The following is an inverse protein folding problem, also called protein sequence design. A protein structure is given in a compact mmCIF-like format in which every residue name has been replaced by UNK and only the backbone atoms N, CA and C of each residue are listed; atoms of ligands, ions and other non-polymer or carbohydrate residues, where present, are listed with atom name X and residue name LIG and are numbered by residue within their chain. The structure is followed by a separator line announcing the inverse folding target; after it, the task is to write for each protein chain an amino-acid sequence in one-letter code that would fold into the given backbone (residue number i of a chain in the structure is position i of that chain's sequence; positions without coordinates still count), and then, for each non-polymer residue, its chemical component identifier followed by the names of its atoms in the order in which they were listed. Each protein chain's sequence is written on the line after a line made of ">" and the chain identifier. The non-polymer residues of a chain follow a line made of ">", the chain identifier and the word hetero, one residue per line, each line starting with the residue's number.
data_IF_915833934573
#
_entry.id   IF_915833934573
#
_cell.length_a   1.000
_cell.length_b   1.000
_cell.length_c   1.000
_cell.angle_alpha   90.00
_cell.angle_beta   90.00
_cell.angle_gamma   90.00
#
_symmetry.space_group_name_H-M   'P 1'
#
loop_
_entity.id
_entity.type
_entity.pdbx_description
1 polymer ?
#
# COMPACT_ATOMS: atom_id res chain seq x y z
N UNK A 1 27.66 15.99 -35.69
CA UNK A 1 27.18 15.16 -35.31
C UNK A 1 27.00 13.79 -34.04
N UNK A 2 25.92 14.76 -33.47
CA UNK A 2 25.66 14.06 -32.52
C UNK A 2 24.11 14.28 -31.86
N UNK A 3 23.44 13.21 -32.23
CA UNK A 3 22.13 13.10 -31.68
C UNK A 3 21.50 12.18 -32.18
N UNK A 4 21.72 10.98 -31.57
CA UNK A 4 20.95 9.95 -31.30
C UNK A 4 21.66 8.73 -30.38
N UNK A 5 21.18 9.28 -28.49
CA UNK A 5 21.51 8.41 -27.85
C UNK A 5 20.10 8.53 -26.72
N UNK A 6 18.93 8.65 -27.31
CA UNK A 6 17.87 8.77 -26.90
C UNK A 6 16.53 7.75 -27.04
N UNK A 7 16.95 6.70 -27.93
CA UNK A 7 16.21 5.56 -28.19
C UNK A 7 16.16 4.38 -27.80
N UNK A 8 16.79 4.31 -26.38
CA UNK A 8 16.99 3.30 -25.55
C UNK A 8 16.13 3.08 -24.26
N UNK A 9 15.05 3.41 -24.19
CA UNK A 9 14.36 3.18 -23.07
C UNK A 9 13.10 2.95 -23.16
N UNK A 10 12.15 3.13 -24.23
CA UNK A 10 11.08 2.78 -25.08
C UNK A 10 10.65 1.60 -26.34
N UNK A 11 11.06 0.30 -25.50
CA UNK A 11 10.64 -1.36 -26.11
C UNK A 11 10.98 -2.23 -24.67
N UNK A 12 10.21 -2.30 -23.71
CA UNK A 12 9.98 -2.96 -22.57
C UNK A 12 9.07 -3.38 -22.14
N UNK A 13 7.89 -2.90 -23.00
CA UNK A 13 5.87 -2.99 -22.93
C UNK A 13 5.65 -4.39 -23.75
N UNK A 14 6.03 -5.97 -23.46
CA UNK A 14 5.41 -7.03 -23.78
C UNK A 14 5.50 -7.85 -23.22
N UNK A 15 5.50 -7.40 -21.78
CA UNK A 15 5.12 -9.13 -20.78
C UNK A 15 3.95 -7.70 -20.02
N UNK A 16 2.73 -8.81 -20.05
CA UNK A 16 2.03 -8.22 -19.16
C UNK A 16 1.97 -8.32 -17.78
N UNK A 17 2.46 -7.19 -17.06
CA UNK A 17 2.56 -6.63 -15.55
C UNK A 17 1.57 -7.78 -14.65
N UNK A 18 0.47 -8.20 -15.10
CA UNK A 18 -0.23 -9.44 -14.20
C UNK A 18 0.55 -10.39 -14.52
N UNK A 19 1.16 -11.05 -15.94
CA UNK A 19 1.47 -12.46 -16.23
C UNK A 19 2.96 -12.48 -15.58
N UNK A 20 3.61 -11.21 -15.14
CA UNK A 20 5.19 -11.22 -14.78
C UNK A 20 4.61 -11.38 -13.34
N UNK A 21 3.53 -10.82 -12.45
CA UNK A 21 2.74 -10.71 -11.09
C UNK A 21 2.74 -12.11 -10.62
N UNK A 22 2.58 -13.21 -11.57
CA UNK A 22 1.56 -14.31 -11.16
C UNK A 22 2.82 -15.19 -11.70
N UNK A 23 3.49 -15.14 -12.19
CA UNK A 23 4.90 -15.78 -12.22
C UNK A 23 5.99 -15.84 -11.02
N UNK A 24 5.81 -14.89 -10.63
CA UNK A 24 6.94 -14.52 -9.18
C UNK A 24 6.00 -14.68 -7.93
N UNK A 25 4.87 -14.57 -7.91
CA UNK A 25 4.31 -15.10 -6.80
C UNK A 25 4.29 -16.68 -6.24
N UNK A 26 3.70 -17.30 -7.73
CA UNK A 26 3.67 -18.08 -7.88
C UNK A 26 5.08 -19.23 -7.62
N UNK A 27 6.13 -18.57 -7.52
CA UNK A 27 7.89 -19.25 -7.62
C UNK A 27 8.15 -18.85 -6.33
N UNK A 28 7.47 -17.86 -5.90
CA UNK A 28 7.89 -17.80 -4.30
C UNK A 28 7.04 -19.04 -3.38
N UNK A 29 8.14 -19.56 -2.30
CA UNK A 29 7.87 -20.74 -1.70
C UNK A 29 7.80 -19.71 -0.59
N UNK A 30 6.89 -20.50 0.46
CA UNK A 30 6.21 -19.73 1.76
C UNK A 30 7.57 -19.83 2.77
N UNK A 31 8.80 -19.04 3.00
CA UNK A 31 9.80 -18.61 3.43
C UNK A 31 9.20 -19.27 5.08
N UNK A 32 9.17 -20.24 5.67
CA UNK A 32 8.94 -20.66 7.06
C UNK A 32 10.51 -20.80 7.46
N UNK A 33 11.27 -19.13 7.23
CA UNK A 33 12.37 -18.90 8.18
C UNK A 33 11.85 -18.70 9.14
N UNK A 34 12.06 -19.99 10.20
CA UNK A 34 12.32 -19.40 11.70
C UNK A 34 13.26 -18.66 12.37
N UNK A 35 13.05 -17.40 12.16
CA UNK A 35 14.17 -16.06 12.89
C UNK A 35 13.26 -15.43 14.30
N UNK A 36 13.77 -16.24 14.87
CA UNK A 36 13.20 -15.74 16.54
C UNK A 36 13.72 -13.96 16.71
N UNK A 37 12.53 -13.41 17.09
CA UNK A 37 12.04 -12.60 17.62
C UNK A 37 11.15 -11.24 17.63
N UNK A 38 10.72 -11.15 15.83
CA UNK A 38 9.83 -10.07 15.55
C UNK A 38 8.68 -10.76 15.11
N UNK A 39 7.75 -10.82 15.54
CA UNK A 39 6.12 -11.17 15.01
C UNK A 39 6.18 -10.11 13.67
N UNK A 40 6.22 -11.05 12.67
CA UNK A 40 6.01 -10.58 11.20
C UNK A 40 4.66 -10.11 10.89
N UNK A 41 4.37 -8.81 10.53
CA UNK A 41 2.83 -8.63 9.88
C UNK A 41 2.72 -8.19 8.98
N UNK A 42 1.50 -8.47 8.38
CA UNK A 42 1.14 -8.10 7.02
C UNK A 42 0.49 -6.37 7.03
N UNK A 43 0.71 -5.71 6.11
CA UNK A 43 -0.22 -4.28 5.68
C UNK A 43 -0.66 -4.67 4.57
N UNK A 44 -1.82 -5.29 4.57
CA UNK A 44 -2.45 -4.86 3.39
C UNK A 44 -2.70 -3.64 2.58
N UNK A 45 -2.55 -3.43 1.59
CA UNK A 45 -3.07 -2.20 0.71
C UNK A 45 -3.47 -2.98 -0.49
N UNK A 46 -4.72 -1.18 -0.43
CA UNK A 46 -5.35 -0.86 -1.69
C UNK A 46 -4.78 -0.07 -2.86
N UNK A 47 -5.31 -0.70 -3.86
CA UNK A 47 -5.30 0.48 -4.87
C UNK A 47 -5.47 2.07 -4.74
N UNK A 48 -6.39 2.39 -4.23
CA UNK A 48 -6.55 3.68 -3.75
C UNK A 48 -5.70 4.41 -2.98
N UNK A 49 -4.80 3.38 -1.78
CA UNK A 49 -4.04 4.31 -1.46
C UNK A 49 -2.39 4.21 -2.22
N UNK A 50 -2.24 2.73 -2.87
CA UNK A 50 -1.04 3.13 -3.46
C UNK A 50 -1.25 4.50 -4.87
N UNK A 51 -2.05 4.28 -5.11
CA UNK A 51 -2.22 5.67 -6.14
C UNK A 51 -2.46 6.99 -5.14
N UNK A 52 -2.47 7.32 -4.51
CA UNK A 52 -2.40 8.64 -3.24
C UNK A 52 -1.45 8.66 -2.23
N UNK A 53 -0.98 7.35 -2.10
CA UNK A 53 -0.19 7.53 -0.77
C UNK A 53 1.25 7.02 -1.09
N UNK A 54 1.52 6.33 -2.68
CA UNK A 54 2.99 6.05 -2.59
C UNK A 54 4.09 6.40 -2.22
N UNK A 55 4.16 7.73 -2.24
CA UNK A 55 5.55 8.46 -1.85
C UNK A 55 5.40 7.83 -0.28
N UNK A 56 4.48 8.40 0.64
CA UNK A 56 4.76 7.98 2.39
C UNK A 56 4.55 6.48 2.47
N UNK A 57 4.64 5.72 1.39
CA UNK A 57 4.39 4.16 1.29
C UNK A 57 5.80 3.48 1.18
N UNK A 58 6.58 4.20 0.58
CA UNK A 58 7.89 4.25 -0.02
C UNK A 58 9.10 5.06 1.36
N UNK A 59 8.57 5.87 1.92
CA UNK A 59 9.27 6.26 3.29
C UNK A 59 9.03 5.06 4.18
N UNK A 60 8.00 4.36 4.70
CA UNK A 60 8.07 3.83 5.59
C UNK A 60 8.56 2.09 5.01
N UNK A 61 8.55 1.84 3.80
CA UNK A 61 9.27 0.74 3.24
C UNK A 61 10.85 0.62 3.81
N UNK A 62 11.13 2.26 3.28
CA UNK A 62 12.80 2.20 4.29
C UNK A 62 12.76 2.59 5.18
N UNK A 63 12.18 2.52 6.30
CA UNK A 63 11.66 2.90 7.85
C UNK A 63 11.60 1.41 8.34
N UNK A 64 10.88 0.86 7.70
CA UNK A 64 11.11 -0.64 8.13
C UNK A 64 11.99 -1.68 7.55
N UNK A 65 13.15 -1.31 6.40
CA UNK A 65 14.32 -1.96 5.99
C UNK A 65 14.63 -1.71 7.01
N UNK A 66 15.24 -0.55 7.44
CA UNK A 66 16.26 -0.16 8.25
C UNK A 66 16.08 -0.67 10.14
N UNK A 67 14.85 -0.45 10.16
CA UNK A 67 14.53 -1.08 11.75
C UNK A 67 14.28 -2.51 11.79
N UNK A 68 14.55 -3.24 10.89
CA UNK A 68 13.42 -4.81 10.77
C UNK A 68 12.35 -4.93 11.27
N UNK A 69 11.15 -3.85 11.26
CA UNK A 69 10.48 -4.00 11.77
C UNK A 69 9.18 -5.22 11.46
N UNK A 70 9.91 -6.27 10.84
CA UNK A 70 8.78 -7.59 10.64
C UNK A 70 7.62 -7.19 9.57
N UNK A 71 7.41 -6.41 8.85
CA UNK A 71 6.12 -5.91 8.62
C UNK A 71 6.54 -6.29 7.04
N UNK A 72 5.92 -6.96 6.22
CA UNK A 72 5.37 -6.86 4.66
C UNK A 72 4.29 -6.14 4.22
N UNK A 73 4.17 -5.95 3.22
CA UNK A 73 3.08 -5.42 2.20
C UNK A 73 2.51 -6.13 1.90
N UNK A 74 1.53 -6.87 2.25
CA UNK A 74 0.75 -7.31 1.11
C UNK A 74 -0.30 -7.21 0.23
N UNK A 75 -0.18 -7.51 -1.07
CA UNK A 75 -1.03 -7.35 -2.09
C UNK A 75 -1.83 -8.25 -2.51
N UNK A 76 -3.14 -7.86 -2.78
CA UNK A 76 -4.06 -8.74 -3.19
C UNK A 76 -3.63 -8.96 -5.16
N UNK A 77 -4.36 -9.59 -5.58
CA UNK A 77 -4.05 -9.71 -7.17
C UNK A 77 -5.01 -8.84 -7.69
N UNK A 78 -6.14 -8.73 -7.20
CA UNK A 78 -7.04 -7.75 -8.04
C UNK A 78 -6.41 -6.00 -7.91
N UNK A 79 -5.69 -5.95 -6.95
CA UNK A 79 -5.18 -4.53 -7.04
C UNK A 79 -4.30 -4.68 -8.23
N UNK A 80 -3.47 -5.80 -8.77
CA UNK A 80 -2.96 -5.40 -9.55
C UNK A 80 -3.27 -5.21 -10.91
N UNK A 81 -4.39 -5.58 -10.82
CA UNK A 81 -5.41 -5.83 -12.17
C UNK A 81 -5.89 -4.63 -12.41
N UNK A 82 -6.74 -4.39 -11.31
CA UNK A 82 -6.77 -2.23 -11.08
C UNK A 82 -5.92 -1.34 -11.53
N UNK A 83 -4.46 -1.41 -11.08
CA UNK A 83 -3.53 -0.65 -11.19
C UNK A 83 -3.29 -0.86 -12.94
N UNK A 84 -3.25 -2.28 -13.50
CA UNK A 84 -3.38 -2.14 -15.05
C UNK A 84 -4.15 -1.59 -15.92
N UNK A 85 -5.48 -1.65 -15.23
CA UNK A 85 -6.57 -0.93 -16.00
C UNK A 85 -6.41 0.52 -16.14
N UNK A 86 -5.71 1.24 -14.82
CA UNK A 86 -5.37 2.50 -14.72
C UNK A 86 -4.58 2.87 -15.43
N UNK A 87 -3.53 2.20 -15.63
CA UNK A 87 -2.28 2.59 -16.89
C UNK A 87 -2.57 3.10 -17.85
N UNK A 88 -3.74 2.43 -18.72
CA UNK A 88 -4.97 2.45 -19.84
C UNK A 88 -5.74 3.56 -19.98
N UNK A 89 -6.02 4.17 -18.87
CA UNK A 89 -7.04 4.83 -18.73
C UNK A 89 -6.33 6.43 -18.90
N UNK A 90 -6.21 7.04 -20.19
CA UNK A 90 -4.87 7.94 -20.36
C UNK A 90 -5.16 9.59 -20.11
N UNK A 91 -6.71 9.82 -19.33
CA UNK A 91 -7.25 10.79 -19.35
C UNK A 91 -7.62 10.91 -17.86
N UNK A 92 -6.81 10.58 -16.77
CA UNK A 92 -7.62 11.11 -15.01
C UNK A 92 -6.79 11.95 -14.38
N UNK A 93 -7.37 12.48 -13.93
CA UNK A 93 -6.91 13.53 -12.55
C UNK A 93 -7.10 13.20 -11.03
N UNK A 94 -6.03 12.78 -10.79
CA UNK A 94 -6.28 12.22 -9.15
C UNK A 94 -7.14 13.74 -8.49
N UNK A 95 -6.76 14.18 -8.62
CA UNK A 95 -7.29 15.60 -7.70
C UNK A 95 -7.68 16.41 -9.39
N UNK A 96 -8.58 17.41 -8.82
CA UNK A 96 -8.82 18.98 -9.87
C UNK A 96 -7.97 19.45 -9.44
N UNK A 97 -6.53 19.45 -8.60
CA UNK A 97 -5.81 20.56 -8.26
C UNK A 97 -4.40 20.20 -8.44
N UNK A 98 -4.12 18.93 -7.88
CA UNK A 98 -2.82 18.74 -8.30
C UNK A 98 -2.19 18.86 -10.23
N UNK A 99 -3.23 18.24 -10.85
CA UNK A 99 -2.18 17.74 -11.83
C UNK A 99 -2.03 16.55 -12.11
N UNK A 100 -2.00 15.88 -11.37
CA UNK A 100 -1.58 14.09 -11.17
C UNK A 100 -2.07 13.34 -12.40
N UNK A 101 -1.83 12.79 -13.38
CA UNK A 101 -2.28 12.24 -14.14
C UNK A 101 -1.66 10.71 -13.22
N UNK A 102 -3.64 9.97 -13.17
CA UNK A 102 -3.97 9.19 -12.76
C UNK A 102 -3.14 7.84 -13.02
N UNK A 103 -2.78 7.78 -14.84
CA UNK A 103 -2.59 6.60 -15.14
C UNK A 103 -0.82 6.72 -15.16
N UNK A 104 -0.39 7.80 -14.95
CA UNK A 104 1.17 8.02 -14.08
C UNK A 104 1.69 7.33 -12.90
N UNK A 105 0.56 7.86 -12.07
CA UNK A 105 0.61 7.59 -10.67
C UNK A 105 0.15 5.84 -10.46
N UNK A 106 -0.72 5.03 -11.45
CA UNK A 106 -0.96 3.52 -11.59
C UNK A 106 0.36 3.09 -12.28
N UNK A 107 0.71 3.88 -13.18
CA UNK A 107 2.35 2.72 -13.80
C UNK A 107 3.79 3.00 -12.74
N UNK A 108 3.23 4.18 -11.83
CA UNK A 108 4.49 4.16 -10.75
C UNK A 108 4.37 3.26 -9.65
N UNK A 109 3.01 3.11 -9.72
CA UNK A 109 3.07 2.13 -8.01
C UNK A 109 3.11 1.04 -8.60
N UNK A 110 2.40 0.18 -10.12
CA UNK A 110 2.91 -1.18 -10.58
C UNK A 110 4.40 -1.31 -10.08
N UNK A 111 5.26 -0.50 -10.89
CA UNK A 111 6.58 -0.35 -11.06
C UNK A 111 7.52 -0.32 -10.15
N UNK A 112 6.69 -0.05 -8.92
CA UNK A 112 7.51 -0.22 -7.06
C UNK A 112 6.82 -1.23 -6.93
N UNK A 113 6.14 -2.05 -7.06
CA UNK A 113 5.43 -3.11 -6.48
C UNK A 113 6.19 -4.15 -7.35
N UNK A 114 5.97 -4.43 -8.63
CA UNK A 114 6.70 -5.15 -9.11
C UNK A 114 8.15 -5.35 -9.07
N UNK A 115 9.34 -4.00 -9.01
CA UNK A 115 10.49 -4.13 -8.07
C UNK A 115 10.91 -4.67 -6.79
N UNK A 116 9.97 -4.43 -5.66
CA UNK A 116 9.81 -5.07 -5.03
C UNK A 116 9.61 -6.56 -4.92
N UNK A 117 8.84 -7.10 -5.79
CA UNK A 117 8.63 -8.62 -5.90
C UNK A 117 10.06 -9.20 -6.63
N UNK A 118 10.23 -8.70 -7.75
CA UNK A 118 11.72 -9.42 -8.35
C UNK A 118 12.82 -9.19 -7.20
N UNK A 119 13.05 -8.30 -6.52
CA UNK A 119 13.61 -8.38 -5.12
C UNK A 119 13.64 -9.48 -4.23
N UNK A 120 12.51 -9.23 -4.17
CA UNK A 120 12.27 -10.84 -3.20
C UNK A 120 12.37 -12.14 -3.78
N UNK A 121 11.91 -12.80 -5.35
CA UNK A 121 12.32 -13.51 -6.23
C UNK A 121 13.50 -13.55 -5.89
N UNK A 122 14.47 -12.64 -6.26
CA UNK A 122 16.11 -13.08 -6.38
C UNK A 122 17.12 -13.35 -5.53
N UNK A 123 16.07 -12.54 -4.01
CA UNK A 123 17.36 -12.66 -2.94
C UNK A 123 16.89 -13.43 -1.64
N UNK A 124 15.45 -13.70 -2.11
CA UNK A 124 14.47 -14.61 -1.05
C UNK A 124 14.16 -13.60 0.15
N UNK A 125 14.05 -12.41 0.26
CA UNK A 125 14.02 -11.50 0.83
C UNK A 125 13.72 -9.65 0.12
N UNK A 126 12.05 -9.43 0.78
CA UNK A 126 11.47 -7.90 0.32
C UNK A 126 10.69 -7.84 1.03
N UNK A 127 9.77 -6.83 1.53
CA UNK A 127 8.84 -6.34 1.91
C UNK A 127 7.70 -6.23 1.11
N UNK A 128 7.64 -6.71 -0.14
CA UNK A 128 6.41 -6.70 -1.15
C UNK A 128 6.14 -8.30 -1.00
N UNK A 129 4.66 -9.08 -0.65
CA UNK A 129 4.18 -10.03 -0.52
C UNK A 129 3.21 -9.84 -1.50
N UNK A 130 3.01 -10.70 -2.78
CA UNK A 130 1.78 -10.74 -3.63
C UNK A 130 1.17 -11.95 -3.02
N UNK A 131 -0.38 -12.09 -3.62
CA UNK A 131 -0.77 -12.90 -3.78
C UNK A 131 -0.99 -13.90 -4.76
N UNK A 132 -0.87 -15.33 -4.62
CA UNK A 132 -0.57 -16.39 -5.71
C UNK A 132 -2.15 -16.63 -6.24
N UNK A 133 -2.84 -17.29 -7.29
CA UNK A 133 -3.38 -17.71 -7.75
C UNK A 133 -4.41 -18.84 -6.44
N UNK A 134 -3.89 -19.35 -6.02
CA UNK A 134 -4.58 -20.59 -5.11
C UNK A 134 -4.55 -19.77 -3.70
N UNK A 135 -3.98 -18.57 -3.57
CA UNK A 135 -3.66 -17.80 -2.09
C UNK A 135 -5.19 -17.40 -1.64
N UNK A 136 -6.62 -18.22 -1.40
CA UNK A 136 -7.45 -17.51 -1.81
C UNK A 136 -8.81 -18.57 -0.71
N UNK A 137 -9.60 -18.16 -0.11
CA UNK A 137 -10.74 -18.82 0.52
C UNK A 137 -11.59 -19.38 -0.26
N UNK A 138 -11.82 -18.51 -1.63
CA UNK A 138 -12.80 -19.22 -2.74
C UNK A 138 -13.14 -20.74 -2.86
N UNK A 139 -14.26 -20.76 -3.22
CA UNK A 139 -14.58 -22.39 -3.71
C UNK A 139 -13.69 -23.07 -5.20
N UNK A 140 -13.53 -21.95 -5.46
CA UNK A 140 -12.95 -22.01 -6.87
C UNK A 140 -11.25 -22.42 -6.81
N UNK A 141 -11.19 -22.45 -5.55
CA UNK A 141 -9.21 -22.22 -5.42
C UNK A 141 -8.39 -21.31 -6.20
N UNK A 142 -9.02 -20.15 -6.68
CA UNK A 142 -8.47 -19.09 -7.63
C UNK A 142 -9.23 -18.03 -7.16
N UNK A 143 -8.32 -16.77 -6.79
CA UNK A 143 -9.03 -15.44 -6.56
C UNK A 143 -9.35 -14.51 -7.68
N UNK A 144 -9.11 -15.32 -9.31
CA UNK A 144 -9.30 -14.23 -10.14
C UNK A 144 -10.83 -14.82 -10.66
N UNK A 145 -11.05 -15.94 -10.09
CA UNK A 145 -12.38 -16.56 -10.36
C UNK A 145 -13.71 -16.07 -9.53
N UNK A 146 -14.08 -14.98 -10.25
CA UNK A 146 -14.83 -14.56 -9.21
C UNK A 146 -16.36 -15.13 -9.41
N UNK A 147 -16.38 -15.76 -8.27
CA UNK A 147 -17.82 -16.77 -7.66
C UNK A 147 -18.95 -15.48 -7.34
N UNK A 148 -20.08 -15.75 -7.92
CA UNK A 148 -21.05 -15.39 -7.14
C UNK A 148 -21.00 -13.44 -7.39
N UNK A 149 -20.69 -13.18 -8.20
CA UNK A 149 -20.32 -11.44 -9.00
C UNK A 149 -19.57 -10.64 -7.84
N UNK A 150 -18.67 -11.42 -6.93
CA UNK A 150 -17.61 -10.78 -5.87
C UNK A 150 -17.52 -9.50 -6.52
N UNK A 151 -17.10 -8.19 -5.62
CA UNK A 151 -16.92 -6.94 -6.01
C UNK A 151 -15.09 -7.21 -5.62
N UNK A 152 -14.46 -6.45 -6.52
CA UNK A 152 -13.15 -6.16 -6.01
C UNK A 152 -12.55 -5.96 -4.44
N UNK A 153 -13.45 -5.19 -3.75
CA UNK A 153 -13.16 -4.82 -2.48
C UNK A 153 -13.61 -6.79 -1.08
N UNK A 154 -14.39 -7.03 -1.72
CA UNK A 154 -14.93 -8.37 -1.46
C UNK A 154 -13.47 -9.50 -1.81
N UNK A 155 -12.72 -9.49 -3.05
CA UNK A 155 -11.76 -10.55 -3.47
C UNK A 155 -10.02 -9.49 -2.37
N UNK A 156 -10.42 -8.35 -2.31
CA UNK A 156 -9.02 -8.16 -1.19
C UNK A 156 -9.02 -8.31 -0.03
N UNK A 157 -10.68 -8.56 0.85
CA UNK A 157 -11.20 -9.18 1.70
C UNK A 157 -10.67 -10.69 2.14
N UNK A 158 -11.05 -11.21 1.24
CA UNK A 158 -10.62 -12.98 1.04
C UNK A 158 -9.17 -13.10 1.35
N UNK A 159 -8.23 -12.33 0.31
CA UNK A 159 -6.98 -12.14 0.40
C UNK A 159 -6.79 -11.72 1.93
N UNK A 160 -6.81 -10.71 2.65
CA UNK A 160 -6.49 -10.61 4.04
C UNK A 160 -7.18 -12.02 5.20
N UNK A 161 -8.20 -12.55 4.49
CA UNK A 161 -8.60 -14.03 5.67
C UNK A 161 -7.60 -14.35 5.42
N UNK A 162 -7.26 -15.28 4.21
CA UNK A 162 -6.79 -15.93 3.91
C UNK A 162 -4.95 -16.11 4.68
N UNK A 163 -4.77 -14.66 4.61
CA UNK A 163 -3.47 -14.55 5.31
C UNK A 163 -3.73 -14.44 6.59
N UNK A 164 -4.80 -13.87 7.28
CA UNK A 164 -5.07 -13.97 8.73
C UNK A 164 -4.76 -15.32 9.52
N UNK A 165 -4.95 -16.40 9.05
CA UNK A 165 -4.99 -17.67 9.83
C UNK A 165 -2.82 -17.98 10.14
N UNK A 166 -2.24 -17.12 9.36
CA UNK A 166 -0.77 -17.48 9.41
C UNK A 166 -0.51 -16.27 10.42
N UNK A 167 -0.20 -14.98 9.90
CA UNK A 167 0.01 -13.71 10.68
C UNK A 167 -0.83 -12.59 10.55
N UNK A 168 -0.84 -11.79 11.88
CA UNK A 168 -1.25 -10.76 12.14
C UNK A 168 -1.62 -9.86 10.73
N UNK A 169 -2.71 -10.01 9.95
CA UNK A 169 -3.27 -8.81 8.60
C UNK A 169 -3.80 -7.39 9.55
N UNK A 170 -3.62 -6.10 9.01
CA UNK A 170 -3.58 -4.91 8.81
C UNK A 170 -4.56 -4.76 7.58
N UNK A 171 -5.74 -3.93 7.39
CA UNK A 171 -6.04 -3.16 5.85
C UNK A 171 -5.14 -1.96 5.92
N UNK A 172 -4.69 -1.81 5.15
CA UNK A 172 -4.48 0.38 4.78
C UNK A 172 -5.38 0.49 3.30
N UNK A 173 -6.67 0.92 3.99
CA UNK A 173 -7.61 2.01 3.15
C UNK A 173 -7.86 2.84 3.34
N UNK A 174 -8.17 3.57 2.07
CA UNK A 174 -9.05 5.44 2.82
C UNK A 174 -11.08 4.79 2.15
N UNK A 175 -11.29 3.62 1.97
CA UNK A 175 -12.35 3.73 1.65
C UNK A 175 -13.32 3.62 2.90
N UNK A 176 -14.56 4.27 3.29
CA UNK A 176 -15.32 4.20 4.61
C UNK A 176 -15.95 2.88 3.95
N UNK A 177 -16.72 2.67 3.28
CA UNK A 177 -17.43 1.41 3.22
C UNK A 177 -17.07 0.25 2.69
N UNK A 178 -15.51 0.21 2.53
CA UNK A 178 -14.72 -1.06 2.87
C UNK A 178 -13.88 -1.24 4.39
N UNK A 179 -13.38 -0.27 5.35
CA UNK A 179 -13.43 -0.28 6.37
C UNK A 179 -14.95 -1.08 7.02
N UNK A 180 -16.03 -0.84 6.90
CA UNK A 180 -17.22 -1.71 7.68
C UNK A 180 -17.05 -3.00 7.44
N UNK A 181 -16.80 -3.42 5.97
CA UNK A 181 -16.94 -4.69 5.57
C UNK A 181 -15.51 -5.61 6.31
N UNK A 182 -13.97 -4.65 6.41
CA UNK A 182 -13.36 -5.10 7.36
C UNK A 182 -13.46 -5.56 8.53
N UNK A 183 -13.82 -4.60 9.24
CA UNK A 183 -14.22 -4.77 10.66
C UNK A 183 -15.10 -5.78 10.84
N UNK A 184 -15.91 -6.26 10.57
CA UNK A 184 -17.44 -7.19 10.52
C UNK A 184 -16.83 -8.52 10.26
N UNK A 185 -15.63 -8.61 9.38
CA UNK A 185 -14.66 -9.52 9.50
C UNK A 185 -12.95 -9.83 10.19
N UNK A 186 -13.09 -8.62 11.52
CA UNK A 186 -11.93 -8.83 12.47
C UNK A 186 -10.82 -8.39 11.89
N UNK A 187 -10.35 -8.16 10.54
CA UNK A 187 -9.39 -7.32 10.42
C UNK A 187 -9.13 -5.81 10.84
N UNK A 188 -7.86 -5.64 11.40
CA UNK A 188 -8.24 -4.48 11.53
C UNK A 188 -7.56 -3.55 10.33
N UNK A 189 -8.14 -2.59 10.67
CA UNK A 189 -7.53 -0.85 10.11
C UNK A 189 -7.14 0.35 10.20
N UNK A 190 -5.77 0.28 9.06
CA UNK A 190 -5.33 1.64 9.59
C UNK A 190 -6.14 2.62 8.56
N UNK A 191 -6.03 3.72 9.10
CA UNK A 191 -7.61 4.51 7.69
C UNK A 191 -7.07 6.10 8.15
N UNK A 192 -6.17 6.25 6.85
CA UNK A 192 -5.95 8.06 6.28
C UNK A 192 -6.28 9.01 6.44
N UNK A 193 -7.86 8.78 7.78
CA UNK A 193 -8.01 9.76 7.76
C UNK A 193 -8.25 11.39 7.81
N UNK A 194 -6.49 11.88 7.84
CA UNK A 194 -6.03 12.82 8.08
C UNK A 194 -5.07 13.75 7.20
N UNK A 195 -5.00 12.68 5.46
CA UNK A 195 -4.46 13.52 5.07
C UNK A 195 -5.03 14.59 3.94
N UNK A 196 -5.93 15.20 4.92
CA UNK A 196 -6.72 16.27 4.64
C UNK A 196 -5.70 17.61 4.16
N UNK A 197 -4.75 17.87 2.63
CA UNK A 197 -4.26 18.84 2.29
C UNK A 197 -2.57 18.51 2.73
N UNK A 198 -1.88 17.77 2.82
CA UNK A 198 -0.52 18.10 2.58
C UNK A 198 -0.50 18.57 1.09
N UNK A 199 -0.66 19.80 1.18
CA UNK A 199 0.11 20.54 -0.10
C UNK A 199 1.64 20.68 0.15
N UNK A 200 2.15 19.59 -0.76
CA UNK A 200 4.03 19.58 -0.77
C UNK A 200 3.96 21.18 -1.21
N UNK A 201 4.91 21.87 -0.43
CA UNK A 201 5.44 23.51 -1.07
C UNK A 201 6.44 23.03 -1.85
N UNK A 202 5.67 23.00 -2.99
CA UNK A 202 6.59 23.22 -4.00
C UNK A 202 6.84 24.84 -4.72
N UNK A 203 7.39 25.26 -4.30
CA UNK A 203 8.18 26.86 -4.76
C UNK A 203 8.91 27.08 -3.64
N UNK A 204 10.52 27.26 -4.01
CA UNK A 204 11.49 28.16 -3.39
C UNK A 204 10.94 29.68 -4.11
N UNK A 205 9.83 30.17 -3.74
CA UNK A 205 9.62 31.86 -3.87
C UNK A 205 9.82 32.71 -2.54
N UNK A 206 11.26 33.86 -2.13
CA UNK A 206 11.17 34.23 -1.27
C UNK A 206 10.38 35.50 -0.81
N UNK A 207 9.33 35.42 -0.74
CA UNK A 207 8.17 36.38 0.29
C UNK A 207 7.14 35.85 0.41
N UNK A 208 6.93 36.28 1.93
CA UNK A 208 5.53 36.52 2.89
C UNK A 208 5.72 35.54 4.27
N UNK A 209 6.76 35.76 5.17
CA UNK A 209 6.25 35.65 6.29
C UNK A 209 5.09 36.19 6.70
N UNK A 210 4.49 35.73 7.49
CA UNK A 210 2.91 36.11 8.13
C UNK A 210 2.30 35.42 8.22
N UNK A 211 1.93 34.91 9.11
CA UNK A 211 0.61 34.10 9.68
C UNK A 211 0.46 32.28 9.86
N UNK A 212 1.59 31.47 10.85
CA UNK A 212 1.07 30.29 11.14
C UNK A 212 0.85 30.49 12.33
N UNK A 213 -0.94 30.53 12.42
CA UNK A 213 -1.33 30.86 13.72
C UNK A 213 -2.62 29.47 13.82
N UNK A 214 -2.27 28.40 14.33
CA UNK A 214 -3.42 27.62 14.83
C UNK A 214 -4.58 26.63 13.63
N UNK A 215 -4.10 26.06 12.77
CA UNK A 215 -5.42 24.83 12.46
C UNK A 215 -4.68 23.67 13.34
N UNK A 216 -6.33 23.76 14.38
CA UNK A 216 -6.65 22.76 14.72
C UNK A 216 -7.02 21.76 13.65
N UNK A 217 -6.96 20.71 13.82
CA UNK A 217 -7.93 19.49 12.84
C UNK A 217 -9.12 19.23 14.03
N UNK A 218 -10.22 19.83 13.59
CA UNK A 218 -11.46 19.68 13.54
C UNK A 218 -12.31 18.46 13.63
N UNK A 219 -11.74 17.27 12.71
CA UNK A 219 -11.81 16.44 12.75
C UNK A 219 -11.06 14.74 13.07
N UNK A 220 -10.28 15.62 14.35
CA UNK A 220 -10.38 14.07 15.25
C UNK A 220 -10.60 14.37 16.13
N UNK A 221 -12.02 14.90 17.36
CA UNK A 221 -12.87 14.35 18.22
C UNK A 221 -13.22 12.75 18.07
N UNK A 222 -12.91 12.14 18.63
CA UNK A 222 -13.52 10.73 19.49
C UNK A 222 -14.77 10.82 19.54
N UNK A 223 -16.07 11.21 18.40
CA UNK A 223 -17.42 11.31 19.38
C UNK A 223 -18.28 9.96 19.15
N UNK A 224 -17.59 8.73 18.41
CA UNK A 224 -18.25 7.14 18.21
C UNK A 224 -17.30 6.35 19.14
N UNK A 225 -18.37 6.17 19.86
CA UNK A 225 -18.12 5.11 20.85
C UNK A 225 -17.53 3.24 20.32
N UNK A 226 -17.44 3.58 18.89
CA UNK A 226 -17.39 2.43 18.24
C UNK A 226 -16.11 2.15 17.21
N UNK A 227 -15.46 3.63 17.06
CA UNK A 227 -14.11 3.15 16.12
C UNK A 227 -12.95 2.99 16.77
N UNK A 228 -12.48 1.59 17.53
CA UNK A 228 -10.81 1.48 18.13
C UNK A 228 -10.19 1.19 16.78
N UNK A 229 -9.70 3.00 16.45
CA UNK A 229 -8.79 2.97 15.18
C UNK A 229 -7.52 2.63 16.22
N UNK A 230 -6.73 1.94 15.74
CA UNK A 230 -4.89 1.23 16.10
C UNK A 230 -4.62 2.21 15.45
N UNK A 231 -3.38 2.76 16.30
CA UNK A 231 -2.68 3.60 15.68
C UNK A 231 -1.35 2.62 15.15
N UNK A 232 -0.77 3.26 13.99
CA UNK A 232 0.14 2.79 13.35
C UNK A 232 1.37 2.33 14.55
N UNK A 233 1.63 3.03 15.42
CA UNK A 233 2.56 2.86 16.55
C UNK A 233 2.17 1.33 17.19
N UNK A 234 0.86 0.73 16.99
CA UNK A 234 0.39 -0.68 17.29
C UNK A 234 1.30 -2.07 16.56
N UNK A 235 1.08 -1.65 15.33
CA UNK A 235 1.81 -2.23 14.33
C UNK A 235 3.63 -2.50 14.94
N UNK A 236 3.85 -1.26 15.62
CA UNK A 236 5.29 -1.88 16.01
C UNK A 236 5.28 -3.08 17.25
N UNK A 237 6.40 -3.71 17.33
CA UNK A 237 6.75 -4.06 18.70
C UNK A 237 6.86 -3.38 19.92
N UNK A 238 6.52 -4.04 20.64
CA UNK A 238 6.53 -3.02 22.10
C UNK A 238 7.63 -2.40 22.30
N UNK A 239 8.78 -2.91 22.62
CA UNK A 239 9.95 -2.15 22.75
C UNK A 239 10.33 -1.38 21.52
N UNK A 240 9.84 -0.52 20.51
CA UNK A 240 9.92 0.48 19.39
C UNK A 240 9.11 1.18 19.48
N UNK A 241 8.00 1.11 20.51
CA UNK A 241 7.06 2.31 20.52
C UNK A 241 6.75 3.07 22.01
N UNK A 242 8.32 3.31 22.16
CA UNK A 242 8.74 4.41 22.97
C UNK A 242 9.37 5.37 23.27
N UNK A 243 9.93 4.76 21.80
CA UNK A 243 11.60 5.27 21.25
C UNK A 243 11.54 6.12 19.59
N UNK A 244 10.45 6.64 19.37
CA UNK A 244 10.25 7.33 18.04
C UNK A 244 10.77 8.80 17.87
N UNK A 245 11.49 9.71 18.04
CA UNK A 245 12.22 10.82 18.31
C UNK A 245 11.75 11.75 17.09
N UNK A 246 11.65 11.00 15.87
CA UNK A 246 11.72 11.93 14.50
C UNK A 246 10.63 11.17 13.53
N UNK A 247 9.79 10.80 14.19
CA UNK A 247 8.39 10.80 13.02
C UNK A 247 7.87 11.88 12.60
N UNK A 248 8.27 12.74 11.40
CA UNK A 248 7.81 13.82 10.94
C UNK A 248 6.21 14.37 11.56
N UNK A 249 6.16 15.56 11.49
CA UNK A 249 4.96 15.87 11.67
C UNK A 249 3.14 15.52 11.12
N UNK A 250 4.30 14.88 9.90
CA UNK A 250 3.42 14.41 8.81
C UNK A 250 2.95 13.01 9.33
N UNK A 251 4.02 11.78 9.86
CA UNK A 251 3.43 11.09 10.65
C UNK A 251 2.42 10.57 12.18
N UNK A 252 2.71 11.86 12.73
CA UNK A 252 1.84 12.11 14.19
C UNK A 252 0.72 12.64 13.54
N UNK A 253 -0.23 13.07 12.48
CA UNK A 253 -1.46 12.91 11.93
C UNK A 253 -1.65 12.23 11.03
N UNK A 254 -1.17 11.11 10.16
CA UNK A 254 -1.16 10.34 9.61
C UNK A 254 -1.34 8.68 10.36
N UNK A 255 -1.00 8.34 11.62
CA UNK A 255 -0.92 7.48 12.46
C UNK A 255 -1.52 7.87 14.03
#
# INVERSE_FOLDING_TARGET
>A
MALTRAAGLALGDAMDVVQEWNHLTESMEIDEVMDTKAEKRYLALDTNVLISALPLLKEFASFVEEHQLGVEFLIAGVVVEELDHLKKSGVGRIDGVTGQDLGLAARTASNWLLAGLRRRSQFGAGLIRGQAYHETRQSSANWKTRVNNESNDEVILDCCLHFSSSRKVYLFTMDKNFCNASLMNDIPIILTLCMGRFTYPHDNSPSNKRRTNNLKCTMCTPTSRWLSTMRAQDMLPRHHRQNIPWMSRTWRCAL
#
